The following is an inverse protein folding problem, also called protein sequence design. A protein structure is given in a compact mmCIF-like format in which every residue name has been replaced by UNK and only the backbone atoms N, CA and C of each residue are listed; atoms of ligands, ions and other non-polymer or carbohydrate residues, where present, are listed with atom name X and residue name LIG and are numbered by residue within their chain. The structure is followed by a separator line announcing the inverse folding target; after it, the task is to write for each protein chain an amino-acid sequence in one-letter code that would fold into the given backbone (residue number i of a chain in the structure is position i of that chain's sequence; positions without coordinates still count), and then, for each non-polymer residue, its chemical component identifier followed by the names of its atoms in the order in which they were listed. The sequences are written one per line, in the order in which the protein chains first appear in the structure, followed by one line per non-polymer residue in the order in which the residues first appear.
data_IF_511085802852
#
_entry.id   IF_511085802852
#
_cell.length_a   1.000
_cell.length_b   1.000
_cell.length_c   1.000
_cell.angle_alpha   90.00
_cell.angle_beta   90.00
_cell.angle_gamma   90.00
#
_symmetry.space_group_name_H-M   'P 1'
#
loop_
_entity.id
_entity.type
_entity.pdbx_description
1 polymer ?
#
# COMPACT_ATOMS: atom_id res chain seq x y z
N UNK A 1 -0.02 44.95 18.95
CA UNK A 1 -0.36 45.13 17.19
C UNK A 1 0.66 44.97 16.40
N UNK A 2 1.50 45.72 16.46
CA UNK A 2 3.26 45.46 15.35
C UNK A 2 3.90 44.23 15.06
N UNK A 3 3.72 43.34 16.34
CA UNK A 3 4.39 41.57 16.26
C UNK A 3 3.50 41.54 15.17
N UNK A 4 2.13 41.35 15.53
CA UNK A 4 1.13 40.27 14.97
C UNK A 4 1.19 40.85 12.92
N UNK A 5 1.40 42.17 13.27
CA UNK A 5 0.98 42.62 11.26
C UNK A 5 2.40 41.76 11.16
N UNK A 6 3.79 42.10 11.35
CA UNK A 6 5.18 41.34 11.28
C UNK A 6 5.05 39.68 11.04
N UNK A 7 4.53 39.27 11.67
CA UNK A 7 3.87 37.86 12.20
C UNK A 7 3.43 37.33 11.01
N UNK A 8 2.21 38.34 10.61
CA UNK A 8 1.22 37.83 9.72
C UNK A 8 2.27 38.36 8.16
N UNK A 9 2.50 38.98 8.05
CA UNK A 9 3.52 39.59 6.73
C UNK A 9 4.25 38.23 6.48
N UNK A 10 5.11 37.61 7.67
CA UNK A 10 5.97 37.03 7.35
C UNK A 10 5.38 35.61 6.96
N UNK A 11 4.02 35.20 7.22
CA UNK A 11 3.42 34.35 7.19
C UNK A 11 3.10 34.54 5.25
N UNK A 12 2.56 35.63 4.99
CA UNK A 12 1.96 35.58 3.55
C UNK A 12 2.67 35.66 2.28
N UNK A 13 4.30 36.34 3.13
CA UNK A 13 5.79 35.95 2.01
C UNK A 13 5.82 34.50 2.23
N UNK A 14 5.88 33.50 2.97
CA UNK A 14 6.46 32.44 3.11
C UNK A 14 5.14 31.71 2.16
N UNK A 15 4.17 32.07 2.37
CA UNK A 15 2.88 31.17 1.49
C UNK A 15 3.20 31.50 -0.46
N UNK A 16 3.60 32.97 -0.12
CA UNK A 16 4.09 33.15 -1.82
C UNK A 16 5.26 32.56 -2.27
N UNK A 17 6.38 32.28 -1.09
CA UNK A 17 7.45 31.92 -1.86
C UNK A 17 7.39 30.39 -1.85
N UNK A 18 6.36 29.56 -1.57
CA UNK A 18 5.99 27.93 -1.60
C UNK A 18 5.17 27.84 -2.67
N UNK A 19 4.23 28.99 -3.10
CA UNK A 19 3.32 28.76 -4.31
C UNK A 19 4.01 28.54 -5.81
N UNK A 20 5.24 29.89 -5.50
CA UNK A 20 5.79 29.76 -6.31
C UNK A 20 6.87 29.04 -6.97
N UNK A 21 7.61 28.26 -5.85
CA UNK A 21 8.46 27.43 -6.14
C UNK A 21 7.15 26.40 -6.04
N UNK A 22 6.08 25.89 -5.62
CA UNK A 22 5.56 24.78 -6.67
C UNK A 22 5.00 25.06 -7.63
N UNK A 23 4.89 25.89 -8.17
CA UNK A 23 4.56 26.39 -10.00
C UNK A 23 5.47 26.54 -10.64
N UNK A 24 7.10 26.83 -9.91
CA UNK A 24 8.09 26.73 -11.18
C UNK A 24 9.16 25.31 -11.31
N UNK A 25 8.95 24.56 -10.07
CA UNK A 25 9.32 23.27 -10.19
C UNK A 25 8.12 22.53 -10.98
N UNK A 26 7.35 22.81 -11.00
CA UNK A 26 6.37 22.04 -11.85
C UNK A 26 6.16 22.31 -13.61
N UNK A 27 6.36 23.68 -13.62
CA UNK A 27 6.95 24.57 -15.33
C UNK A 27 8.17 24.46 -15.88
N UNK A 28 9.11 24.02 -14.89
CA UNK A 28 10.30 23.30 -15.29
C UNK A 28 10.30 21.91 -15.72
N UNK A 29 9.11 21.18 -15.14
CA UNK A 29 9.23 20.01 -16.00
C UNK A 29 8.61 19.96 -17.41
N UNK A 30 7.81 21.24 -17.92
CA UNK A 30 7.32 21.37 -19.11
C UNK A 30 8.37 21.63 -20.37
N UNK A 31 8.39 20.91 -21.13
CA UNK A 31 9.48 21.14 -22.08
C UNK A 31 9.96 22.60 -22.66
N UNK A 32 8.22 23.01 -22.97
CA UNK A 32 8.23 25.05 -22.95
C UNK A 32 7.75 25.82 -21.80
N UNK A 33 7.68 25.30 -20.47
CA UNK A 33 7.43 26.02 -19.26
C UNK A 33 6.04 26.21 -19.06
N UNK A 34 4.90 26.07 -19.75
CA UNK A 34 4.06 26.64 -20.18
C UNK A 34 2.90 25.59 -20.08
N UNK A 35 1.77 25.71 -19.10
CA UNK A 35 0.50 25.04 -18.41
C UNK A 35 -0.05 25.34 -19.66
N UNK A 36 -1.07 23.75 -19.92
CA UNK A 36 -2.43 23.89 -20.49
C UNK A 36 -3.52 24.92 -20.20
N UNK A 37 -4.37 25.41 -20.79
CA UNK A 37 -5.23 26.24 -20.78
C UNK A 37 -6.22 25.44 -20.64
N UNK A 38 -7.46 25.73 -20.12
CA UNK A 38 -8.66 24.91 -19.64
C UNK A 38 -9.16 24.59 -21.20
N UNK A 39 -8.80 25.81 -22.07
CA UNK A 39 -9.83 25.24 -23.30
C UNK A 39 -8.57 24.77 -23.97
N UNK A 40 -7.81 24.40 -24.15
CA UNK A 40 -6.58 23.93 -24.74
C UNK A 40 -7.00 21.97 -24.33
N UNK A 41 -7.21 21.73 -23.18
CA UNK A 41 -7.34 20.31 -22.43
C UNK A 41 -9.09 20.18 -22.73
N UNK A 42 -9.97 20.97 -23.19
CA UNK A 42 -11.31 21.09 -23.77
C UNK A 42 -11.03 20.67 -25.19
N UNK A 43 -10.18 20.83 -26.13
CA UNK A 43 -10.06 20.64 -27.43
C UNK A 43 -9.34 19.00 -27.65
N UNK A 44 -8.55 18.56 -26.45
CA UNK A 44 -8.00 17.53 -26.52
C UNK A 44 -8.80 16.07 -25.93
N UNK A 45 -9.65 16.43 -25.11
CA UNK A 45 -10.77 15.42 -24.48
C UNK A 45 -12.19 15.32 -25.60
N UNK A 46 -12.33 16.82 -25.94
CA UNK A 46 -13.17 16.39 -27.71
C UNK A 46 -12.52 15.84 -28.95
N UNK A 47 -11.14 16.34 -29.08
CA UNK A 47 -10.74 15.25 -30.48
C UNK A 47 -10.23 13.87 -29.68
N UNK A 48 -10.04 13.08 -28.36
CA UNK A 48 -10.06 11.89 -27.64
C UNK A 48 -11.53 11.25 -28.12
N UNK A 49 -12.51 12.45 -27.85
CA UNK A 49 -13.85 11.41 -27.95
C UNK A 49 -14.35 11.14 -29.15
N UNK A 50 -13.57 11.43 -30.55
CA UNK A 50 -13.98 11.28 -31.78
C UNK A 50 -14.11 9.93 -32.02
N UNK A 51 -15.23 9.23 -32.61
CA UNK A 51 -15.51 7.84 -32.75
C UNK A 51 -14.29 7.16 -33.62
N UNK A 52 -13.75 7.13 -34.57
CA UNK A 52 -12.48 6.51 -35.16
C UNK A 52 -11.11 6.97 -33.86
N UNK A 53 -10.82 7.97 -33.42
CA UNK A 53 -9.94 8.31 -32.48
C UNK A 53 -10.29 7.32 -31.11
N UNK A 54 -11.15 7.13 -30.39
CA UNK A 54 -11.71 6.61 -29.15
C UNK A 54 -11.40 4.58 -30.02
N UNK A 55 -11.44 4.68 -30.45
CA UNK A 55 -11.52 3.01 -31.26
C UNK A 55 -10.08 3.03 -31.06
N UNK A 56 -9.28 3.64 -31.66
CA UNK A 56 -8.11 3.34 -31.45
C UNK A 56 -6.85 3.48 -30.21
N UNK A 57 -7.52 4.54 -29.65
CA UNK A 57 -6.60 4.64 -28.01
C UNK A 57 -7.45 3.82 -27.07
N UNK A 58 -8.12 3.12 -27.59
CA UNK A 58 -9.31 2.42 -26.10
C UNK A 58 -8.20 1.83 -25.39
N UNK A 59 -8.85 1.96 -24.23
CA UNK A 59 -7.86 1.14 -22.55
C UNK A 59 -6.78 2.49 -22.34
N UNK A 60 -6.16 3.29 -23.40
CA UNK A 60 -4.99 4.40 -23.07
C UNK A 60 -5.55 5.59 -21.76
N UNK A 61 -4.47 5.57 -21.26
CA UNK A 61 -4.34 6.79 -20.24
C UNK A 61 -3.59 8.00 -21.45
N UNK A 62 -4.08 8.83 -21.78
CA UNK A 62 -3.62 9.97 -22.37
C UNK A 62 -3.49 11.08 -21.22
N UNK A 63 -2.22 11.55 -21.24
CA UNK A 63 -1.66 12.72 -20.18
C UNK A 63 -2.72 13.95 -20.74
N UNK A 64 -3.35 14.80 -19.75
CA UNK A 64 -3.50 16.10 -20.00
C UNK A 64 -2.69 17.31 -19.45
N UNK A 65 -1.86 17.05 -19.52
CA UNK A 65 -0.51 17.82 -19.32
C UNK A 65 0.62 17.88 -20.13
N UNK A 66 1.13 18.53 -19.71
CA UNK A 66 2.87 18.48 -20.73
C UNK A 66 3.78 18.15 -19.85
N UNK A 67 3.73 17.62 -18.60
CA UNK A 67 4.62 17.90 -17.32
C UNK A 67 5.48 16.18 -17.98
N UNK A 68 6.65 16.43 -18.23
CA UNK A 68 7.47 15.31 -18.56
C UNK A 68 8.23 15.05 -16.68
N UNK A 69 7.31 13.40 -16.40
CA UNK A 69 7.70 13.11 -15.49
C UNK A 69 8.56 11.98 -15.55
N UNK A 70 10.43 12.17 -15.13
CA UNK A 70 11.09 11.39 -15.13
C UNK A 70 10.52 10.29 -14.19
N UNK A 71 9.72 9.47 -14.28
CA UNK A 71 9.43 8.22 -13.01
C UNK A 71 10.04 6.99 -13.34
N UNK A 72 11.31 6.74 -12.39
CA UNK A 72 11.40 5.08 -12.85
C UNK A 72 10.31 4.40 -11.51
N UNK A 73 10.60 3.39 -12.07
CA UNK A 73 9.55 2.44 -11.66
C UNK A 73 10.05 1.90 -10.80
N UNK A 74 9.12 2.03 -9.46
CA UNK A 74 8.87 1.84 -7.86
C UNK A 74 8.71 -0.01 -7.80
N UNK A 75 8.55 -0.56 -8.73
CA UNK A 75 8.11 -1.77 -8.82
C UNK A 75 9.22 -3.08 -9.09
N UNK A 76 9.79 -3.77 -8.01
CA UNK A 76 10.62 -4.86 -8.64
C UNK A 76 10.06 -6.19 -8.80
N UNK A 77 10.14 -7.12 -9.27
CA UNK A 77 9.76 -8.70 -9.19
C UNK A 77 10.55 -9.78 -8.22
N UNK A 78 11.25 -9.12 -7.62
CA UNK A 78 11.59 -10.02 -6.37
C UNK A 78 12.08 -9.13 -5.83
N UNK A 79 12.21 -9.21 -4.36
CA UNK A 79 13.20 -8.70 -3.44
C UNK A 79 14.24 -9.13 -3.18
N UNK A 80 15.50 -7.99 -2.45
CA UNK A 80 16.76 -8.72 -2.75
C UNK A 80 17.04 -9.41 -1.36
N UNK A 81 17.78 -10.53 -1.61
CA UNK A 81 18.03 -11.93 -1.33
C UNK A 81 18.81 -10.78 0.23
N UNK A 82 18.61 -11.66 1.34
CA UNK A 82 19.01 -11.06 2.66
C UNK A 82 19.18 -12.35 4.04
N UNK A 83 20.35 -12.12 4.27
CA UNK A 83 20.24 -12.93 5.87
C UNK A 83 19.03 -12.63 6.45
N UNK A 84 18.48 -14.26 6.83
CA UNK A 84 17.85 -13.98 7.94
C UNK A 84 17.21 -13.24 9.17
N UNK A 85 16.61 -12.62 9.03
CA UNK A 85 16.45 -11.41 10.39
C UNK A 85 16.48 -12.20 11.42
N UNK A 86 16.71 -11.61 12.99
CA UNK A 86 16.24 -12.08 14.11
C UNK A 86 15.29 -11.79 14.52
N UNK A 87 14.48 -12.16 14.74
CA UNK A 87 13.28 -11.57 15.08
C UNK A 87 12.52 -11.89 16.75
N UNK A 88 14.02 -12.21 17.80
CA UNK A 88 13.76 -12.12 18.97
C UNK A 88 13.29 -11.20 19.47
N UNK A 89 12.67 -11.26 20.46
CA UNK A 89 11.78 -10.20 21.44
C UNK A 89 11.17 -9.18 20.93
N UNK A 90 10.68 -9.31 19.44
CA UNK A 90 10.09 -8.24 18.51
C UNK A 90 8.61 -9.20 18.22
N UNK A 91 7.74 -8.30 17.95
CA UNK A 91 6.33 -8.75 17.59
C UNK A 91 6.02 -8.81 16.08
N UNK A 92 5.64 -8.97 15.66
CA UNK A 92 5.14 -9.40 14.01
C UNK A 92 2.97 -9.54 14.19
N UNK A 93 2.62 -8.31 14.22
CA UNK A 93 0.97 -8.02 13.71
C UNK A 93 0.50 -8.43 12.28
N UNK A 94 -0.38 -9.54 12.12
CA UNK A 94 -1.27 -9.92 10.89
C UNK A 94 -2.77 -9.11 10.94
N UNK A 95 -2.62 -8.44 9.91
CA UNK A 95 -4.32 -8.03 9.94
C UNK A 95 -4.90 -8.83 8.65
N UNK A 96 -5.84 -9.32 9.05
CA UNK A 96 -6.12 -10.65 8.19
C UNK A 96 -7.30 -10.47 6.87
N UNK A 97 -7.93 -10.44 6.05
CA UNK A 97 -8.99 -10.19 5.24
C UNK A 97 -9.45 -10.95 4.59
N UNK A 98 -8.68 -12.54 4.94
CA UNK A 98 -8.88 -13.42 4.18
C UNK A 98 -10.19 -13.88 3.00
N UNK A 99 -10.01 -14.42 2.40
CA UNK A 99 -11.50 -14.90 1.11
C UNK A 99 -11.17 -16.41 1.31
N UNK A 100 -10.31 -16.48 0.84
CA UNK A 100 -10.58 -18.19 1.16
C UNK A 100 -9.52 -19.06 1.61
N UNK A 101 -9.37 -20.85 1.64
CA UNK A 101 -8.28 -21.20 2.60
C UNK A 101 -6.77 -20.99 2.02
N UNK A 102 -6.48 -20.26 0.82
CA UNK A 102 -4.81 -20.49 0.40
C UNK A 102 -4.62 -19.03 0.97
N UNK A 103 -5.67 -18.07 1.55
CA UNK A 103 -5.16 -16.80 2.77
C UNK A 103 -4.69 -16.69 3.39
N UNK A 104 -5.61 -18.33 4.15
CA UNK A 104 -5.61 -18.45 5.65
C UNK A 104 -4.10 -19.09 5.65
N UNK A 105 -3.78 -20.57 4.94
CA UNK A 105 -2.84 -21.12 4.59
C UNK A 105 -0.98 -20.10 4.24
N UNK A 106 -1.24 -18.85 3.73
CA UNK A 106 -0.58 -17.83 3.56
C UNK A 106 -0.16 -17.25 4.83
N UNK A 107 -1.18 -16.87 5.96
CA UNK A 107 -1.07 -16.34 6.64
C UNK A 107 -0.08 -16.98 7.97
N UNK A 108 -0.65 -18.83 7.94
CA UNK A 108 0.13 -19.82 8.67
C UNK A 108 1.64 -20.16 8.47
N UNK A 109 1.62 -19.64 6.77
CA UNK A 109 3.51 -20.12 6.45
C UNK A 109 3.95 -18.78 6.53
N UNK A 110 3.42 -17.67 7.07
CA UNK A 110 4.34 -15.84 7.24
C UNK A 110 4.47 -16.24 8.77
N UNK A 111 3.46 -16.33 9.39
CA UNK A 111 3.34 -16.58 10.90
C UNK A 111 4.36 -17.73 11.54
N UNK A 112 4.90 -19.00 10.86
CA UNK A 112 5.38 -19.87 10.90
C UNK A 112 6.89 -18.85 10.60
N UNK A 113 7.41 -18.56 9.71
CA UNK A 113 8.38 -18.04 9.34
C UNK A 113 8.67 -17.24 10.50
N UNK A 114 8.02 -15.70 11.01
CA UNK A 114 8.32 -15.23 12.33
C UNK A 114 8.57 -15.44 13.15
N UNK A 115 7.84 -16.84 13.59
CA UNK A 115 7.90 -17.83 15.09
C UNK A 115 9.41 -18.74 14.92
N UNK A 116 9.28 -19.32 13.76
CA UNK A 116 10.67 -19.89 13.59
C UNK A 116 11.93 -19.44 13.56
N UNK A 117 12.12 -17.76 13.55
CA UNK A 117 13.21 -17.25 13.64
C UNK A 117 13.06 -15.89 14.78
N UNK A 118 12.34 -16.52 16.20
CA UNK A 118 12.27 -15.70 17.14
C UNK A 118 11.32 -15.17 17.95
N UNK A 119 10.48 -14.35 16.50
CA UNK A 119 9.42 -13.97 16.54
C UNK A 119 8.20 -13.95 17.19
N UNK A 120 7.58 -13.22 17.76
CA UNK A 120 5.72 -13.31 18.34
C UNK A 120 4.89 -12.87 17.20
N UNK A 121 3.75 -13.49 17.40
CA UNK A 121 2.99 -13.20 16.42
C UNK A 121 1.58 -12.83 17.09
N UNK A 122 0.59 -11.99 16.26
CA UNK A 122 -0.63 -11.31 16.74
C UNK A 122 -1.35 -11.61 15.41
N UNK A 123 -2.54 -12.20 15.30
CA UNK A 123 -3.44 -12.67 14.29
C UNK A 123 -4.79 -11.39 14.31
N UNK A 124 -4.95 -10.23 14.04
CA UNK A 124 -6.37 -9.66 14.06
C UNK A 124 -7.04 -9.94 12.31
N UNK A 125 -7.92 -10.57 13.04
CA UNK A 125 -8.94 -11.47 11.85
C UNK A 125 -9.78 -10.74 11.25
N UNK A 126 -10.55 -10.32 10.04
CA UNK A 126 -11.45 -9.32 10.19
C UNK A 126 -13.05 -10.34 10.45
N UNK A 127 -13.95 -9.19 10.96
CA UNK A 127 -14.85 -10.18 11.29
C UNK A 127 -15.69 -10.65 10.25
N UNK A 128 -15.34 -9.91 8.75
CA UNK A 128 -15.89 -10.36 7.38
C UNK A 128 -15.16 -10.97 7.09
N UNK A 129 -14.06 -11.70 8.00
CA UNK A 129 -13.86 -12.91 6.94
C UNK A 129 -14.49 -14.37 7.43
N UNK A 130 -14.86 -15.08 6.25
CA UNK A 130 -15.81 -16.28 6.71
C UNK A 130 -15.13 -17.24 8.16
N UNK A 131 -16.30 -17.82 8.64
CA UNK A 131 -15.74 -18.36 9.86
C UNK A 131 -15.26 -19.42 9.79
N UNK A 132 -14.88 -20.45 9.22
CA UNK A 132 -14.65 -21.74 9.24
C UNK A 132 -12.63 -21.21 8.54
N UNK A 133 -12.43 -20.34 8.22
CA UNK A 133 -11.25 -19.47 8.22
C UNK A 133 -10.67 -18.92 9.36
N UNK A 134 -11.60 -18.03 10.10
CA UNK A 134 -11.59 -17.19 11.08
C UNK A 134 -11.19 -18.46 12.38
N UNK A 135 -11.86 -19.90 12.56
CA UNK A 135 -11.39 -20.82 13.03
C UNK A 135 -9.91 -21.70 13.23
N UNK A 136 -9.96 -21.93 11.48
CA UNK A 136 -8.38 -22.01 11.61
C UNK A 136 -6.94 -21.80 11.44
N UNK A 137 -7.39 -20.46 11.69
CA UNK A 137 -6.64 -19.20 11.80
C UNK A 137 -6.07 -19.61 14.05
N UNK A 138 -7.39 -19.46 14.44
CA UNK A 138 -7.22 -19.08 15.42
C UNK A 138 -6.65 -20.53 16.56
N UNK A 139 -7.11 -21.37 15.77
CA UNK A 139 -6.20 -22.69 16.20
C UNK A 139 -4.89 -22.55 16.17
N UNK A 140 -4.22 -22.16 15.67
CA UNK A 140 -2.80 -22.34 15.51
C UNK A 140 -2.11 -20.67 16.07
N UNK A 141 -3.20 -20.23 16.26
CA UNK A 141 -2.18 -18.54 16.42
C UNK A 141 -2.81 -17.63 17.13
N UNK A 142 -2.32 -16.48 18.11
CA UNK A 142 -3.07 -16.16 19.23
C UNK A 142 -3.75 -15.06 18.13
N UNK A 143 -4.83 -15.04 18.20
CA UNK A 143 -5.78 -13.92 17.05
C UNK A 143 -6.90 -13.57 18.47
N UNK A 144 -7.11 -12.59 17.45
CA UNK A 144 -8.65 -12.17 17.66
C UNK A 144 -9.41 -11.90 16.60
N UNK A 145 -11.10 -11.67 16.40
CA UNK A 145 -11.72 -11.23 15.59
C UNK A 145 -12.26 -9.52 15.83
N UNK A 146 -11.71 -9.04 14.59
CA UNK A 146 -11.97 -7.70 14.93
C UNK A 146 -12.49 -6.84 13.31
N UNK A 147 -13.11 -6.00 13.88
CA UNK A 147 -13.85 -4.97 12.58
C UNK A 147 -12.76 -3.98 12.16
N UNK A 148 -11.58 -4.83 11.35
CA UNK A 148 -10.35 -3.88 10.60
C UNK A 148 -11.29 -2.86 10.02
N UNK A 149 -12.11 -2.81 9.81
CA UNK A 149 -12.22 -1.19 8.95
C UNK A 149 -13.01 -0.27 10.58
N UNK A 150 -12.68 -0.66 11.03
CA UNK A 150 -12.89 0.40 12.38
C UNK A 150 -11.53 1.24 13.07
N UNK A 151 -10.79 2.68 12.57
CA UNK A 151 -9.64 2.62 12.70
C UNK A 151 -9.40 2.70 14.49
N UNK A 152 -10.46 2.84 15.05
CA UNK A 152 -10.57 3.08 16.94
C UNK A 152 -10.66 1.45 16.84
N UNK A 153 -10.67 0.23 16.70
CA UNK A 153 -10.79 -0.70 17.16
C UNK A 153 -9.49 -1.49 16.46
N UNK A 154 -8.75 -1.21 15.56
CA UNK A 154 -7.31 -1.39 15.02
C UNK A 154 -6.37 -0.57 16.01
N UNK A 155 -7.09 0.60 16.50
CA UNK A 155 -5.44 1.28 17.08
C UNK A 155 -5.84 0.42 18.47
N UNK A 156 -6.70 0.25 18.88
CA UNK A 156 -6.86 -0.20 20.16
C UNK A 156 -6.25 -1.78 20.30
N UNK A 157 -6.40 -2.35 19.46
CA UNK A 157 -5.58 -4.24 19.24
C UNK A 157 -3.97 -4.01 18.89
N UNK A 158 -3.42 -2.71 18.18
CA UNK A 158 -2.34 -2.71 17.79
C UNK A 158 -1.78 -2.16 19.58
N UNK A 159 -1.98 -1.43 20.24
CA UNK A 159 -1.54 -1.15 21.64
C UNK A 159 -1.56 -2.18 22.64
N UNK A 160 -2.62 -3.41 22.30
CA UNK A 160 -2.76 -4.67 23.37
C UNK A 160 -1.33 -5.22 22.77
N UNK A 161 -1.39 -5.53 21.77
CA UNK A 161 -0.52 -6.12 21.22
C UNK A 161 1.11 -5.94 21.87
N UNK A 162 1.51 -4.28 21.14
CA UNK A 162 2.74 -3.90 22.22
C UNK A 162 2.38 -3.93 23.71
N UNK A 163 1.93 -4.30 24.05
CA UNK A 163 1.59 -4.00 25.86
C UNK A 163 1.98 -5.69 25.85
N UNK A 164 1.27 -6.65 25.56
CA UNK A 164 1.06 -8.41 26.09
C UNK A 164 2.16 -8.65 25.59
N UNK A 165 2.52 -8.86 23.72
CA UNK A 165 3.18 -9.15 23.12
C UNK A 165 5.08 -8.79 23.17
N UNK A 166 4.77 -7.38 22.83
CA UNK A 166 6.18 -6.96 22.69
C UNK A 166 6.38 -5.60 21.92
N UNK A 167 7.22 -5.03 21.25
CA UNK A 167 7.81 -4.36 20.66
C UNK A 167 7.54 -4.81 19.26
N UNK A 168 6.47 -4.05 18.72
CA UNK A 168 5.53 -4.34 17.50
C UNK A 168 7.15 -4.11 16.56
N UNK A 169 8.01 -4.92 15.39
CA UNK A 169 8.66 -4.54 14.18
C UNK A 169 8.26 -4.59 13.08
N UNK A 170 6.92 -5.08 13.15
CA UNK A 170 6.13 -4.76 11.49
C UNK A 170 4.54 -5.30 11.59
N UNK A 171 3.90 -4.68 10.71
CA UNK A 171 2.20 -5.31 10.62
C UNK A 171 2.44 -5.34 9.14
N UNK A 172 1.69 -7.26 9.06
CA UNK A 172 1.55 -7.47 7.92
C UNK A 172 -0.27 -7.48 7.53
N UNK A 173 -0.55 -6.67 6.48
CA UNK A 173 -1.77 -6.54 6.00
C UNK A 173 -2.41 -7.57 4.89
N UNK A 174 -3.29 -8.22 4.89
CA UNK A 174 -3.34 -9.17 3.96
C UNK A 174 -5.11 -9.01 3.50
N UNK A 175 -5.19 -8.61 1.88
CA UNK A 175 -6.18 -8.37 1.20
C UNK A 175 -6.94 -9.46 1.29
N UNK A 176 -6.82 -10.14 0.68
CA UNK A 176 -7.30 -12.00 0.17
C UNK A 176 -7.18 -11.47 -0.73
N UNK A 177 -9.07 -12.10 -1.62
CA UNK A 177 -9.12 -12.35 -3.30
C UNK A 177 -9.64 -11.39 -3.60
N UNK A 178 -9.57 -10.86 -5.01
CA UNK A 178 -11.03 -10.26 -5.30
C UNK A 178 -12.08 -11.46 -5.50
N UNK A 179 -13.45 -11.29 -5.15
CA UNK A 179 -14.42 -12.21 -4.99
C UNK A 179 -15.10 -12.24 -6.53
N UNK A 180 -15.21 -13.68 -6.60
CA UNK A 180 -15.83 -14.41 -8.27
C UNK A 180 -16.67 -13.08 -8.87
N UNK A 181 -16.30 -11.77 -9.60
CA UNK A 181 -17.11 -10.97 -10.63
C UNK A 181 -16.69 -11.38 -11.90
N UNK A 182 -18.09 -11.24 -12.62
CA UNK A 182 -18.13 -11.87 -14.05
C UNK A 182 -17.84 -10.18 -14.65
N UNK A 183 -17.68 -9.07 -14.49
CA UNK A 183 -17.50 -7.54 -15.00
C UNK A 183 -17.55 -6.92 -13.55
N UNK A 184 -16.25 -6.44 -13.48
CA UNK A 184 -16.61 -4.90 -12.47
C UNK A 184 -17.21 -3.85 -13.27
N UNK A 185 -17.19 -3.43 -14.50
CA UNK A 185 -17.93 -2.46 -15.13
C UNK A 185 -19.47 -2.37 -14.58
N UNK A 186 -20.11 -3.72 -14.48
CA UNK A 186 -21.24 -3.98 -14.11
C UNK A 186 -22.36 -4.40 -12.60
N UNK A 187 -20.92 -4.19 -11.49
CA UNK A 187 -21.32 -4.13 -10.05
C UNK A 187 -22.61 -2.98 -9.80
N UNK A 188 -23.09 -3.01 -9.07
CA UNK A 188 -23.78 -2.13 -8.12
C UNK A 188 -23.08 -1.15 -7.74
N UNK A 189 -23.42 -0.09 -7.07
CA UNK A 189 -22.93 1.16 -6.30
C UNK A 189 -22.00 0.26 -5.44
N UNK A 190 -22.83 -0.32 -4.09
CA UNK A 190 -22.48 -0.99 -2.56
C UNK A 190 -21.66 -1.96 -3.14
N UNK A 191 -21.94 -2.86 -3.97
CA UNK A 191 -20.92 -3.83 -4.41
C UNK A 191 -19.70 -3.01 -4.50
N UNK A 192 -19.49 -1.90 -5.82
CA UNK A 192 -18.44 -1.74 -5.71
C UNK A 192 -17.53 -0.62 -4.37
N UNK A 193 -18.60 -0.38 -3.39
CA UNK A 193 -18.23 0.44 -2.95
C UNK A 193 -17.48 -0.59 -1.61
N UNK A 194 -17.94 -1.64 -1.40
CA UNK A 194 -17.28 -2.96 -0.81
C UNK A 194 -15.77 -3.44 -0.96
N UNK A 195 -15.81 -3.18 -2.47
CA UNK A 195 -14.68 -3.87 -3.06
C UNK A 195 -13.37 -2.13 -2.52
N UNK A 196 -13.65 -1.16 -2.88
CA UNK A 196 -12.97 0.03 -2.30
C UNK A 196 -12.58 0.22 -1.35
N UNK A 197 -13.53 -0.08 -0.11
CA UNK A 197 -13.31 -0.50 1.01
C UNK A 197 -12.57 -1.45 1.77
N UNK A 198 -12.95 -2.92 1.16
CA UNK A 198 -11.66 -3.80 1.30
C UNK A 198 -10.43 -3.66 1.11
N UNK A 199 -10.21 -3.55 -0.51
CA UNK A 199 -8.78 -3.14 -1.09
C UNK A 199 -7.95 -1.69 -0.93
N UNK A 200 -8.52 -0.81 -0.70
CA UNK A 200 -8.22 0.39 -1.15
C UNK A 200 -7.90 1.67 0.61
N UNK A 201 -9.34 1.46 0.66
CA UNK A 201 -9.69 2.33 2.60
C UNK A 201 -8.84 1.35 3.78
N UNK A 202 -9.17 0.01 3.49
CA UNK A 202 -8.95 -0.87 5.18
C UNK A 202 -7.34 -0.74 5.04
N UNK A 203 -6.68 -1.40 3.97
CA UNK A 203 -5.14 -1.38 3.65
C UNK A 203 -4.57 0.03 4.23
N UNK A 204 -5.49 1.42 4.08
CA UNK A 204 -4.90 2.44 4.45
C UNK A 204 -5.13 3.03 6.21
N UNK A 205 -6.45 2.39 6.52
CA UNK A 205 -6.23 2.52 7.87
C UNK A 205 -5.25 1.78 8.41
N UNK A 206 -4.88 0.19 8.36
CA UNK A 206 -4.04 -0.62 8.83
C UNK A 206 -2.98 0.19 8.75
N UNK A 207 -2.57 1.05 8.11
CA UNK A 207 -1.16 1.42 7.42
C UNK A 207 -1.16 3.19 8.67
N UNK A 208 -2.34 3.60 8.09
CA UNK A 208 -2.45 4.95 9.32
C UNK A 208 -2.23 4.20 10.89
N UNK A 209 -3.10 3.65 11.34
CA UNK A 209 -3.02 2.99 12.80
C UNK A 209 -1.58 2.35 12.78
N UNK A 210 -1.03 1.50 12.37
CA UNK A 210 0.18 1.05 12.16
C UNK A 210 1.24 2.52 12.45
N UNK A 211 1.13 3.17 11.59
CA UNK A 211 2.57 4.57 11.58
C UNK A 211 1.79 5.51 13.42
N UNK A 212 0.82 5.50 13.87
CA UNK A 212 0.41 6.01 14.96
C UNK A 212 0.77 4.95 16.10
N UNK A 213 0.97 3.87 15.80
CA UNK A 213 1.57 2.84 16.76
C UNK A 213 3.22 3.07 16.93
N UNK A 214 3.83 3.39 15.65
CA UNK A 214 5.30 3.63 15.34
C UNK A 214 6.20 5.06 15.50
N UNK A 215 4.97 5.82 15.72
CA UNK A 215 5.05 7.14 16.16
C UNK A 215 3.99 7.77 17.11
N UNK A 216 3.35 7.27 18.31
CA UNK A 216 2.66 7.94 19.19
C UNK A 216 2.93 9.19 19.68
N UNK A 217 1.60 10.26 18.80
CA UNK A 217 1.81 11.53 18.93
C UNK A 217 1.87 12.18 17.40
N UNK A 218 2.37 11.37 17.05
CA UNK A 218 3.03 11.94 15.23
C UNK A 218 2.20 12.77 14.04
N UNK A 219 1.08 12.60 14.58
CA UNK A 219 0.10 13.14 14.26
C UNK A 219 0.12 14.68 14.71
N UNK A 220 0.07 14.75 15.73
CA UNK A 220 -0.04 16.15 16.15
C UNK A 220 1.51 16.77 16.08
N UNK A 221 2.59 16.06 16.10
CA UNK A 221 4.08 16.47 15.87
C UNK A 221 5.00 15.50 14.89
N UNK A 222 4.84 16.44 13.57
CA UNK A 222 5.73 15.09 12.81
C UNK A 222 7.10 15.21 12.87
N UNK A 223 7.76 15.94 13.57
CA UNK A 223 9.04 16.07 13.72
C UNK A 223 9.58 14.11 14.60
N UNK A 224 8.53 13.85 15.73
CA UNK A 224 8.42 12.56 16.08
C UNK A 224 8.66 11.23 14.93
N UNK A 225 8.56 11.64 13.86
CA UNK A 225 8.85 10.86 12.75
C UNK A 225 10.89 10.21 12.58
N UNK A 226 11.25 11.59 12.79
CA UNK A 226 12.55 11.68 12.54
C UNK A 226 13.14 10.20 13.34
N UNK A 227 13.64 9.53 12.37
CA UNK A 227 14.56 8.17 12.80
C UNK A 227 13.64 6.94 13.00
N UNK A 228 12.60 7.29 13.21
CA UNK A 228 11.62 6.30 13.87
C UNK A 228 11.52 5.07 12.98
N UNK A 229 11.49 3.84 13.72
CA UNK A 229 11.76 2.99 12.99
C UNK A 229 10.52 2.05 12.64
N UNK A 230 10.18 0.98 11.57
CA UNK A 230 9.16 -0.05 11.69
C UNK A 230 8.44 -0.23 10.50
N UNK A 231 7.99 -1.45 10.04
CA UNK A 231 7.99 -2.36 8.97
C UNK A 231 6.34 -2.19 8.21
N UNK A 232 5.71 -1.39 7.58
CA UNK A 232 4.42 -2.16 7.17
C UNK A 232 4.48 -2.94 5.73
N UNK A 233 3.80 -4.20 5.66
CA UNK A 233 3.75 -4.66 4.52
C UNK A 233 2.16 -4.92 4.22
N UNK A 234 1.42 -4.23 2.96
CA UNK A 234 0.08 -4.84 2.23
C UNK A 234 0.63 -6.25 1.08
N UNK A 235 -0.26 -7.02 1.66
CA UNK A 235 -0.31 -8.30 0.65
C UNK A 235 -1.62 -7.84 -0.37
N UNK A 236 -1.53 -7.45 -1.20
CA UNK A 236 -2.37 -6.75 -2.23
C UNK A 236 -3.11 -8.14 -2.79
N UNK A 237 -4.22 -8.48 -3.71
CA UNK A 237 -5.03 -9.66 -3.98
C UNK A 237 -4.03 -10.44 -5.13
N UNK A 238 -3.93 -11.24 -5.26
CA UNK A 238 -3.46 -12.27 -6.15
C UNK A 238 -4.17 -12.71 -7.26
N UNK A 239 -3.27 -12.42 -8.28
CA UNK A 239 -3.28 -13.04 -9.86
C UNK A 239 -4.25 -14.36 -9.91
N UNK A 240 -5.60 -14.46 -10.14
CA UNK A 240 -6.01 -15.31 -10.70
C UNK A 240 -5.06 -16.67 -11.04
N UNK A 241 -5.12 -18.09 -10.41
CA UNK A 241 -4.69 -19.17 -10.80
C UNK A 241 -5.04 -20.05 -12.16
N UNK A 242 -4.24 -20.57 -12.32
CA UNK A 242 -5.17 -21.58 -13.84
C UNK A 242 -4.51 -21.35 -15.16
N UNK A 243 -4.67 -22.22 -15.79
CA UNK A 243 -3.88 -22.95 -17.42
C UNK A 243 -5.27 -21.75 -18.20
N UNK A 244 -6.41 -21.53 -17.92
CA UNK A 244 -7.39 -21.09 -18.66
C UNK A 244 -7.81 -19.69 -17.84
N UNK A 245 -6.60 -18.42 -17.48
CA UNK A 245 -7.35 -16.97 -16.81
C UNK A 245 -7.34 -16.24 -18.25
N UNK A 246 -8.48 -15.71 -18.14
CA UNK A 246 -8.88 -14.66 -19.03
C UNK A 246 -7.74 -13.13 -18.81
N UNK A 247 -7.81 -12.12 -19.76
CA UNK A 247 -7.40 -10.81 -19.57
C UNK A 247 -8.33 -9.88 -18.73
N UNK A 248 -9.46 -10.32 -19.00
CA UNK A 248 -10.36 -9.60 -18.42
C UNK A 248 -10.24 -9.72 -16.54
N UNK A 249 -10.39 -11.15 -16.16
CA UNK A 249 -10.06 -12.16 -14.73
C UNK A 249 -8.68 -10.95 -14.19
N UNK A 250 -7.40 -10.82 -14.85
CA UNK A 250 -6.40 -10.40 -14.72
C UNK A 250 -6.35 -8.51 -14.47
N UNK A 251 -7.37 -8.26 -15.36
CA UNK A 251 -7.40 -6.24 -15.21
C UNK A 251 -8.16 -6.02 -14.15
N UNK A 252 -9.38 -7.06 -13.63
CA UNK A 252 -10.01 -6.88 -12.85
C UNK A 252 -9.07 -6.57 -11.22
N UNK A 253 -8.18 -7.45 -11.16
CA UNK A 253 -7.76 -8.04 -9.94
C UNK A 253 -6.85 -6.37 -10.32
N UNK A 254 -5.99 -6.26 -11.59
CA UNK A 254 -5.24 -5.14 -11.74
C UNK A 254 -5.57 -3.87 -11.15
N UNK A 255 -7.04 -3.49 -11.30
CA UNK A 255 -7.86 -2.27 -10.91
C UNK A 255 -6.93 -2.23 -9.18
N UNK A 256 -7.11 -2.89 -8.26
CA UNK A 256 -7.36 -3.06 -7.30
C UNK A 256 -5.81 -3.11 -6.84
N UNK A 257 -4.31 -3.74 -7.26
CA UNK A 257 -3.19 -4.04 -7.83
C UNK A 257 -2.48 -2.53 -8.09
N UNK A 258 -3.64 -2.17 -9.25
CA UNK A 258 -3.24 -0.88 -9.54
C UNK A 258 -2.84 0.36 -8.84
N UNK A 259 -3.87 0.34 -8.12
CA UNK A 259 -4.80 1.96 -7.14
C UNK A 259 -3.83 1.44 -5.71
N UNK A 260 -3.11 0.59 -5.73
CA UNK A 260 -2.09 0.05 -4.43
C UNK A 260 -0.66 0.79 -4.08
N UNK A 261 -0.63 0.94 -6.12
CA UNK A 261 0.99 1.43 -6.30
C UNK A 261 1.17 2.97 -5.63
N UNK A 262 0.47 3.61 -6.28
CA UNK A 262 0.78 5.39 -6.02
C UNK A 262 0.65 5.79 -4.33
N UNK A 263 -0.23 4.99 -3.75
CA UNK A 263 -0.14 4.86 -2.27
C UNK A 263 0.81 4.66 -1.53
N UNK A 264 1.56 3.00 -2.02
CA UNK A 264 3.00 3.14 -1.07
C UNK A 264 3.56 4.12 -1.56
N UNK A 265 3.94 4.23 -3.01
CA UNK A 265 5.00 5.47 -3.25
C UNK A 265 4.71 6.63 -2.51
N UNK A 266 4.08 6.99 -2.29
CA UNK A 266 3.26 8.19 -1.35
C UNK A 266 3.79 8.34 -0.20
N UNK A 267 3.65 7.46 0.65
CA UNK A 267 3.67 7.37 2.09
C UNK A 267 5.00 7.20 2.45
N UNK A 268 5.85 6.26 1.47
CA UNK A 268 7.88 6.09 1.45
C UNK A 268 7.97 7.43 1.08
N UNK A 269 7.32 7.81 0.13
CA UNK A 269 8.50 9.66 -0.17
C UNK A 269 8.02 10.54 1.08
N UNK A 270 7.05 10.68 1.61
CA UNK A 270 6.35 11.30 3.26
C UNK A 270 7.42 10.73 3.81
N UNK A 271 7.16 9.65 4.24
CA UNK A 271 7.88 9.23 5.21
C UNK A 271 9.95 9.74 5.24
N UNK A 272 9.89 9.09 4.04
CA UNK A 272 11.59 9.49 3.75
C UNK A 272 11.96 10.74 3.47
N UNK A 273 11.37 10.82 2.61
CA UNK A 273 12.25 12.66 1.89
C UNK A 273 11.58 14.18 2.86
N UNK A 274 10.24 13.69 3.64
CA UNK A 274 9.78 14.60 3.89
C UNK A 274 10.23 14.67 5.65
N UNK A 275 9.73 13.61 5.94
CA UNK A 275 9.71 13.38 7.58
C UNK A 275 11.24 12.83 8.20
N UNK A 276 12.03 12.64 7.33
CA UNK A 276 13.08 11.64 7.49
C UNK A 276 13.12 10.51 8.80
N UNK A 277 11.89 9.34 8.39
CA UNK A 277 11.98 8.36 9.29
C UNK A 277 12.21 7.20 8.55
N UNK A 278 12.69 6.23 9.07
CA UNK A 278 13.27 4.68 8.93
C UNK A 278 12.19 3.76 8.67
N UNK A 279 11.22 4.00 9.22
CA UNK A 279 9.87 2.96 8.64
C UNK A 279 9.70 3.03 7.37
N UNK A 280 9.50 2.08 6.70
CA UNK A 280 9.14 1.88 5.40
C UNK A 280 7.98 0.87 5.07
N UNK A 281 6.75 1.24 4.16
CA UNK A 281 6.13 0.80 3.51
C UNK A 281 6.46 -0.49 2.75
N UNK A 282 6.12 -1.93 2.15
CA UNK A 282 5.86 -2.39 0.74
C UNK A 282 4.60 -2.81 0.66
N UNK A 283 4.22 -2.80 -0.63
CA UNK A 283 3.03 -3.31 -1.23
C UNK A 283 3.79 -4.66 -2.22
N UNK A 284 3.20 -5.90 -1.52
CA UNK A 284 3.82 -7.17 -2.08
C UNK A 284 2.15 -7.66 -3.31
N UNK A 285 2.87 -7.98 -4.04
CA UNK A 285 1.76 -8.44 -4.80
C UNK A 285 1.99 -9.51 -5.82
N UNK A 286 1.14 -11.00 -4.92
CA UNK A 286 1.36 -12.70 -5.32
C UNK A 286 0.45 -12.79 -6.92
N UNK A 287 1.52 -13.67 -7.25
CA UNK A 287 1.00 -14.79 -8.46
C UNK A 287 1.24 -13.49 -9.65
N UNK A 288 1.65 -14.81 -10.88
CA UNK A 288 1.79 -13.76 -11.92
C UNK A 288 1.26 -14.04 -13.40
N UNK A 289 1.34 -13.43 -14.36
CA UNK A 289 0.48 -13.11 -15.74
C UNK A 289 0.30 -14.90 -16.53
N UNK A 290 1.39 -15.93 -15.94
CA UNK A 290 1.10 -17.13 -16.50
C UNK A 290 -0.05 -17.51 -15.69
N UNK A 291 -0.79 -17.44 -14.62
CA UNK A 291 -1.43 -18.21 -13.69
C UNK A 291 -0.74 -19.30 -12.88
N UNK A 292 0.39 -19.27 -12.52
CA UNK A 292 0.97 -19.69 -11.67
C UNK A 292 1.11 -19.68 -10.39
N UNK A 293 0.60 -20.42 -9.18
CA UNK A 293 0.41 -20.44 -7.92
C UNK A 293 1.61 -19.48 -7.50
N UNK A 294 1.34 -18.79 -6.35
CA UNK A 294 2.08 -17.77 -4.96
C UNK A 294 2.81 -18.59 -4.94
N UNK A 295 3.95 -17.69 -4.50
CA UNK A 295 4.92 -18.57 -4.01
C UNK A 295 5.20 -17.64 -1.99
N UNK A 296 4.80 -18.06 -1.23
CA UNK A 296 4.52 -17.51 0.19
C UNK A 296 6.31 -17.42 0.41
N UNK A 297 7.28 -18.66 0.03
CA UNK A 297 8.79 -18.35 0.49
C UNK A 297 9.37 -16.23 0.19
N UNK A 298 8.79 -15.96 -1.47
CA UNK A 298 9.01 -14.85 -1.77
C UNK A 298 8.40 -13.82 -0.89
N UNK A 299 6.90 -14.00 -0.86
CA UNK A 299 6.62 -12.62 0.20
C UNK A 299 7.58 -12.91 1.71
N UNK A 300 7.97 -13.84 2.45
CA UNK A 300 8.33 -14.23 3.56
C UNK A 300 9.98 -13.43 3.16
N UNK A 301 10.66 -13.42 2.20
CA UNK A 301 11.86 -12.56 1.77
C UNK A 301 11.42 -11.53 1.81
N UNK A 302 10.66 -10.75 0.83
CA UNK A 302 10.24 -9.50 0.59
C UNK A 302 9.78 -9.34 2.16
N UNK A 303 9.12 -9.66 3.40
CA UNK A 303 9.06 -9.10 4.53
C UNK A 303 10.92 -9.13 4.87
N UNK A 304 11.95 -10.25 4.88
CA UNK A 304 12.55 -9.87 5.58
C UNK A 304 13.67 -9.14 4.95
N UNK A 305 13.56 -8.76 3.97
CA UNK A 305 14.23 -7.44 2.93
C UNK A 305 13.70 -6.28 3.91
N UNK A 306 12.42 -5.84 4.44
CA UNK A 306 11.59 -4.80 4.39
C UNK A 306 12.29 -4.08 5.92
N UNK A 307 12.36 -5.33 6.93
CA UNK A 307 13.29 -5.03 8.29
C UNK A 307 14.29 -4.82 8.32
N UNK A 308 15.29 -4.89 7.25
CA UNK A 308 16.48 -4.73 7.27
C UNK A 308 17.08 -2.91 6.76
N UNK A 309 18.30 -3.20 7.20
CA UNK A 309 18.57 -1.28 6.70
C UNK A 309 18.81 -1.47 5.58
N UNK A 310 19.30 -1.87 4.81
CA UNK A 310 19.27 -2.35 3.06
C UNK A 310 17.58 -1.42 2.22
N UNK A 311 16.42 -1.65 3.24
CA UNK A 311 15.07 -1.91 2.76
C UNK A 311 15.24 0.17 2.58
N UNK A 312 15.90 0.93 3.61
CA UNK A 312 15.61 2.14 3.56
C UNK A 312 16.18 2.88 2.20
N UNK A 313 17.58 2.01 1.64
CA UNK A 313 17.75 2.97 0.35
C UNK A 313 17.31 2.45 -0.62
N UNK A 314 16.42 1.39 -0.69
CA UNK A 314 15.54 1.11 -1.76
C UNK A 314 14.24 2.23 -2.38
N UNK A 315 14.75 2.02 -3.73
CA UNK A 315 13.93 2.75 -4.41
C UNK A 315 12.48 2.07 -4.54
N UNK A 316 12.83 0.40 -4.73
CA UNK A 316 11.73 -0.57 -5.15
C UNK A 316 11.18 -0.57 -3.81
N UNK A 317 9.49 -0.41 -3.63
CA UNK A 317 9.02 -0.55 -2.75
C UNK A 317 7.56 -1.36 -3.05
N UNK A 318 7.49 -1.63 -3.99
CA UNK A 318 6.45 -2.36 -4.73
C UNK A 318 7.04 -3.61 -5.29
N UNK A 319 6.36 -4.93 -5.24
CA UNK A 319 7.15 -6.49 -5.51
C UNK A 319 5.79 -6.89 -6.20
N UNK A 320 5.77 -7.48 -7.64
CA UNK A 320 5.03 -8.68 -7.93
C UNK A 320 6.01 -9.61 -7.98
N UNK A 321 6.21 -10.62 -6.32
CA UNK A 321 6.93 -11.22 -6.31
C UNK A 321 7.25 -12.57 -7.39
N UNK A 322 6.25 -13.22 -7.67
CA UNK A 322 6.15 -13.93 -8.44
C UNK A 322 6.42 -13.47 -10.51
N UNK A 323 6.38 -12.99 -10.46
CA UNK A 323 6.51 -12.52 -12.00
C UNK A 323 8.23 -12.41 -12.34
N UNK A 324 8.44 -13.73 -13.31
CA UNK A 324 9.70 -13.43 -14.01
C UNK A 324 10.11 -12.23 -14.61
N UNK A 325 11.22 -11.83 -14.59
CA UNK A 325 11.65 -10.57 -15.55
C UNK A 325 12.64 -11.59 -17.22
#
# INVERSE_FOLDING_TARGET
VVKLTETLTNLLNKIQTIAEKIQNNTSDMIANKEFLTQGQVAETVLNLCDDEIAKIVNGKVIPGDRVFYPVKPHIGTTAPGVHQPNFTGKAVVFTIDATDKTDAERVEFLAQHVEKNGGKVACFISQTTPTNLQEYISSKFHSHIVDIKNPEEVQRWLNTARTNIGEILGVIHITGKLPGIEKLTEVTRPVWEELVEKFISTPATVAQRALEQFVPGGKEDPRLYKDAKGAIMIIGPDLPVGRKVTGTQRAQVEVFRGALRPFTTTVNQELSDVLKSKIRMFTIFPGSVTGSEPNNQRIADAFNFLVTENALSSAEVIFCVDETR
#
